data_IF_643825176131
#
_entry.id   IF_643825176131
#
_cell.length_a   1.000
_cell.length_b   1.000
_cell.length_c   1.000
_cell.angle_alpha   90.00
_cell.angle_beta   90.00
_cell.angle_gamma   90.00
#
_symmetry.space_group_name_H-M   'P 1'
#
loop_
_entity.id
_entity.type
_entity.pdbx_description
1 polymer ?
#
# COMPACT_ATOMS: atom_id res chain seq x y z
N UNK A 1 -17.20 5.03 -0.05
CA UNK A 1 -16.89 3.99 0.44
C UNK A 1 -16.23 4.14 1.89
N UNK A 2 -15.02 4.90 2.00
CA UNK A 2 -14.53 5.17 3.28
C UNK A 2 -15.59 6.02 4.04
N UNK A 3 -16.32 6.94 3.86
CA UNK A 3 -17.65 7.33 4.67
C UNK A 3 -18.24 6.22 5.12
N UNK A 4 -18.55 4.88 4.17
CA UNK A 4 -20.03 4.08 4.72
C UNK A 4 -19.03 3.26 5.81
N UNK A 5 -17.14 2.84 5.73
CA UNK A 5 -16.63 2.27 6.56
C UNK A 5 -17.01 2.90 7.82
N UNK A 6 -17.08 4.19 7.95
CA UNK A 6 -16.61 4.98 9.52
C UNK A 6 -15.06 5.54 9.47
N UNK A 7 -14.50 5.23 8.42
CA UNK A 7 -12.84 5.47 8.73
C UNK A 7 -12.32 7.08 8.76
N UNK A 8 -12.57 8.06 9.79
CA UNK A 8 -12.31 9.14 9.39
C UNK A 8 -10.57 9.12 9.41
N UNK A 9 -9.79 10.10 8.37
CA UNK A 9 -9.12 11.13 8.65
C UNK A 9 -7.69 10.20 7.77
N UNK A 10 -7.81 9.44 6.82
CA UNK A 10 -6.89 9.13 5.78
C UNK A 10 -7.45 9.25 4.34
N UNK A 11 -5.74 9.62 3.70
CA UNK A 11 -5.91 10.06 2.67
C UNK A 11 -6.39 8.66 1.49
N UNK A 12 -7.43 8.73 0.97
CA UNK A 12 -7.51 7.65 -0.50
C UNK A 12 -7.67 8.33 -1.70
N UNK A 13 -6.15 7.60 -2.40
CA UNK A 13 -5.96 8.49 -3.54
C UNK A 13 -6.54 7.36 -4.56
N UNK A 14 -6.39 8.12 -5.64
CA UNK A 14 -7.01 7.59 -7.34
C UNK A 14 -6.24 7.50 -8.35
N UNK A 15 -5.50 6.29 -8.30
CA UNK A 15 -4.59 6.17 -9.40
C UNK A 15 -5.23 5.83 -11.06
N UNK A 16 -5.97 6.88 -11.25
CA UNK A 16 -7.42 6.27 -12.52
C UNK A 16 -6.60 6.95 -13.39
N UNK A 17 -5.79 7.41 -14.25
CA UNK A 17 -4.95 8.43 -15.25
C UNK A 17 -3.91 8.85 -15.12
N UNK A 18 -3.18 8.64 -15.78
CA UNK A 18 -3.03 7.46 -16.68
C UNK A 18 -2.96 6.43 -15.68
N UNK A 19 -3.56 5.52 -16.70
CA UNK A 19 -4.14 4.29 -15.60
C UNK A 19 -2.92 2.54 -14.95
N UNK A 20 -2.95 3.15 -13.38
CA UNK A 20 -2.64 2.31 -12.69
C UNK A 20 -0.86 2.88 -12.76
N UNK A 21 -0.77 4.23 -13.35
CA UNK A 21 0.41 4.96 -13.59
C UNK A 21 1.44 4.82 -12.35
N UNK A 22 1.27 4.84 -10.80
CA UNK A 22 1.79 4.72 -9.75
C UNK A 22 1.92 3.41 -9.74
N UNK A 23 0.84 2.58 -9.59
CA UNK A 23 1.05 0.69 -9.31
C UNK A 23 1.51 0.35 -10.02
N UNK A 24 1.90 0.60 -11.32
CA UNK A 24 3.58 0.06 -12.28
C UNK A 24 4.54 0.60 -12.10
N UNK A 25 4.80 1.95 -11.13
CA UNK A 25 6.11 2.37 -11.02
C UNK A 25 7.01 1.67 -10.02
N UNK A 26 5.71 1.14 -8.93
CA UNK A 26 5.56 0.43 -7.52
C UNK A 26 5.96 -0.89 -8.39
N UNK A 27 6.02 -1.49 -9.11
CA UNK A 27 5.77 -2.89 -10.19
C UNK A 27 4.71 -3.66 -9.27
N UNK A 28 3.17 -3.25 -9.45
CA UNK A 28 2.49 -4.32 -8.31
C UNK A 28 0.94 -3.99 -9.14
N UNK A 29 0.73 -3.34 -10.74
CA UNK A 29 0.35 -3.26 -11.00
C UNK A 29 -0.13 -4.55 -11.90
N UNK A 30 -1.28 -5.25 -11.79
CA UNK A 30 -1.34 -6.37 -12.70
C UNK A 30 -2.15 -6.32 -13.96
N UNK A 31 -1.78 -7.32 -14.80
CA UNK A 31 -1.90 -7.20 -16.40
C UNK A 31 -3.83 -7.08 -16.30
N UNK A 32 -4.84 -7.80 -15.41
CA UNK A 32 -6.12 -7.49 -15.64
C UNK A 32 -6.38 -5.87 -15.29
N UNK A 33 -5.47 -4.73 -14.70
CA UNK A 33 -6.16 -3.27 -14.32
C UNK A 33 -6.04 -3.13 -12.70
N UNK A 34 -5.62 -4.07 -12.31
CA UNK A 34 -5.59 -3.75 -10.92
C UNK A 34 -4.31 -4.20 -10.22
N UNK A 35 -4.33 -3.78 -9.16
CA UNK A 35 -3.37 -3.97 -8.10
C UNK A 35 -3.05 -5.09 -7.30
N UNK A 36 -1.75 -5.59 -7.24
CA UNK A 36 -1.31 -6.73 -6.31
C UNK A 36 -2.26 -6.14 -4.72
N UNK A 37 -2.06 -6.61 -3.45
CA UNK A 37 -2.66 -6.01 -2.70
C UNK A 37 -1.38 -6.01 -1.59
N UNK A 38 -0.97 -4.65 -1.57
CA UNK A 38 0.28 -4.24 -1.59
C UNK A 38 0.87 -3.74 -0.40
N UNK A 39 2.17 -3.44 0.63
CA UNK A 39 1.97 -2.60 1.77
C UNK A 39 3.05 -1.78 1.72
N UNK A 40 3.38 -1.11 1.30
CA UNK A 40 5.25 -0.61 1.37
C UNK A 40 5.34 0.36 2.85
N UNK A 41 6.03 0.04 3.40
CA UNK A 41 6.63 1.78 4.19
C UNK A 41 7.84 2.28 3.70
N UNK A 42 7.57 3.31 3.98
CA UNK A 42 8.53 4.46 3.17
C UNK A 42 9.39 5.06 4.43
N UNK A 43 10.23 5.94 4.43
CA UNK A 43 10.71 6.54 5.44
C UNK A 43 10.91 7.47 5.27
N UNK A 44 11.53 8.50 5.90
CA UNK A 44 11.66 10.19 5.83
C UNK A 44 12.25 10.74 4.83
N UNK A 45 13.32 9.55 4.55
CA UNK A 45 14.51 10.18 3.20
C UNK A 45 13.68 9.67 1.38
N UNK A 46 12.66 9.29 1.64
CA UNK A 46 11.66 8.62 0.56
C UNK A 46 12.18 7.16 0.17
N UNK A 47 13.00 6.39 1.39
CA UNK A 47 12.93 5.15 0.87
C UNK A 47 12.65 4.19 0.91
N UNK A 48 12.16 2.90 0.14
CA UNK A 48 11.26 1.72 0.73
C UNK A 48 11.89 1.18 1.81
N UNK A 49 11.35 0.70 2.89
CA UNK A 49 12.16 -0.06 4.20
C UNK A 49 11.32 -1.43 3.94
N UNK A 50 10.20 -1.55 3.58
CA UNK A 50 9.48 -2.31 3.54
C UNK A 50 8.58 -2.97 2.27
N UNK A 51 8.42 -4.15 1.48
CA UNK A 51 7.29 -4.47 0.81
C UNK A 51 6.46 -5.63 1.27
N UNK A 52 5.13 -5.83 1.54
CA UNK A 52 4.23 -6.82 1.63
C UNK A 52 3.95 -7.05 0.56
N UNK A 53 3.60 -8.21 -0.01
CA UNK A 53 2.53 -8.57 -1.19
C UNK A 53 2.39 -9.57 -0.95
N UNK A 54 0.18 -10.03 -0.23
CA UNK A 54 0.19 -10.76 -0.29
C UNK A 54 -1.14 -11.20 -0.71
N UNK A 55 -1.66 -12.22 -0.42
CA UNK A 55 -2.53 -12.60 -1.01
C UNK A 55 -4.59 -11.79 -1.12
N UNK A 56 -4.83 -11.84 -1.57
CA UNK A 56 -6.06 -10.99 -1.49
C UNK A 56 -7.26 -11.29 -0.18
N UNK A 57 -6.73 -12.24 -0.02
CA UNK A 57 -8.21 -12.88 0.76
C UNK A 57 -7.24 -13.65 2.61
N UNK A 58 -5.88 -12.88 2.09
CA UNK A 58 -5.39 -13.12 3.82
C UNK A 58 -5.21 -11.67 4.25
N UNK A 59 -5.13 -11.63 5.75
CA UNK A 59 -5.25 -10.44 6.53
C UNK A 59 -3.16 -9.70 6.31
N UNK A 60 -2.71 -8.50 6.40
CA UNK A 60 -1.18 -8.38 6.54
C UNK A 60 -0.92 -8.92 7.79
N UNK A 61 0.31 -9.12 8.46
CA UNK A 61 0.71 -8.65 9.97
C UNK A 61 1.04 -7.87 10.30
N UNK A 62 0.28 -7.07 11.31
CA UNK A 62 0.16 -5.49 11.73
C UNK A 62 1.43 -5.88 12.76
N UNK A 63 1.56 -6.51 13.10
CA UNK A 63 2.73 -6.75 13.99
C UNK A 63 4.45 -6.65 13.46
N UNK A 64 4.32 -7.45 12.50
CA UNK A 64 5.51 -6.99 11.31
C UNK A 64 5.44 -5.80 10.82
N UNK A 65 4.83 -5.11 10.67
CA UNK A 65 4.40 -3.58 9.82
C UNK A 65 5.07 -2.55 11.08
N UNK A 66 4.57 -2.74 12.25
CA UNK A 66 4.89 -2.51 13.56
C UNK A 66 6.36 -2.14 14.07
N UNK A 67 7.07 -3.58 13.48
CA UNK A 67 8.27 -3.69 13.75
C UNK A 67 9.18 -2.97 13.09
N UNK A 68 8.92 -3.14 11.61
CA UNK A 68 9.32 -2.23 10.85
C UNK A 68 9.67 -0.76 10.72
N UNK A 69 8.20 -0.12 11.66
CA UNK A 69 7.92 1.08 11.89
C UNK A 69 8.94 1.54 13.19
N UNK A 70 8.93 0.75 13.48
CA UNK A 70 10.07 1.26 15.19
C UNK A 70 11.33 0.98 14.74
N UNK A 71 11.50 0.39 13.79
CA UNK A 71 13.53 0.87 13.39
C UNK A 71 13.15 1.90 12.35
N UNK A 72 12.55 2.93 12.30
CA UNK A 72 12.66 4.20 11.62
C UNK A 72 12.29 5.10 12.09
N UNK A 73 13.28 5.32 13.22
CA UNK A 73 13.20 6.34 14.31
C UNK A 73 13.72 7.56 13.27
#
# INVERSE_FOLDING_TARGET
WVESLGVESIPVLSDYWPHGQVAQSYGVLREHGMTERAIFIVDKQGIIRYVDIHDFNSQPDNEALFRVLETLE
#
